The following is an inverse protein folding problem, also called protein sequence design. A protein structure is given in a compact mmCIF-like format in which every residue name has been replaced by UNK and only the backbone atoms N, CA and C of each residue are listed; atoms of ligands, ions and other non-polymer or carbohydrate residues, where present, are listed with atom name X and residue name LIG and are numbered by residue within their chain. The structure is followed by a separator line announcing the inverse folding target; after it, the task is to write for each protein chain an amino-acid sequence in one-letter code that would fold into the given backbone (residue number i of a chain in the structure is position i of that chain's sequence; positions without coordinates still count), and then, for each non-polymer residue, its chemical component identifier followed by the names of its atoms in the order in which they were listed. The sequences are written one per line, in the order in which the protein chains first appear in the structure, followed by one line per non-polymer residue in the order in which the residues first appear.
data_IF_336704995515
#
_entry.id   IF_336704995515
#
_cell.length_a   1.000
_cell.length_b   1.000
_cell.length_c   1.000
_cell.angle_alpha   90.00
_cell.angle_beta   90.00
_cell.angle_gamma   90.00
#
_symmetry.space_group_name_H-M   'P 1'
#
loop_
_entity.id
_entity.type
_entity.pdbx_description
1 polymer ?
#
# COMPACT_ATOMS: atom_id res chain seq x y z
N UNK A 1 -16.74 10.03 18.68
CA UNK A 1 -15.87 9.84 17.42
C UNK A 1 -17.21 9.83 16.08
N UNK A 2 -17.96 9.91 16.05
CA UNK A 2 -18.70 9.75 13.96
C UNK A 2 -18.31 11.20 14.41
N UNK A 3 -18.46 12.16 14.62
CA UNK A 3 -17.84 13.59 14.00
C UNK A 3 -16.72 13.45 13.26
N UNK A 4 -15.51 12.88 14.17
CA UNK A 4 -14.28 12.59 13.56
C UNK A 4 -14.42 11.95 12.17
N UNK A 5 -14.83 11.18 11.88
CA UNK A 5 -15.09 10.24 10.28
C UNK A 5 -16.02 10.75 9.81
N UNK A 6 -17.21 11.84 9.93
CA UNK A 6 -17.04 12.50 8.90
C UNK A 6 -16.53 13.50 8.53
N UNK A 7 -15.78 14.52 9.45
CA UNK A 7 -14.51 14.78 8.61
C UNK A 7 -13.97 14.63 7.56
N UNK A 8 -13.18 13.46 8.46
CA UNK A 8 -11.97 12.71 7.43
C UNK A 8 -12.31 12.18 6.21
N UNK A 9 -14.08 11.87 6.25
CA UNK A 9 -14.71 11.12 4.69
C UNK A 9 -14.64 12.81 3.76
N UNK A 10 -14.80 13.75 4.40
CA UNK A 10 -15.16 14.97 3.80
C UNK A 10 -14.07 15.74 3.10
N UNK A 11 -12.79 15.20 3.62
CA UNK A 11 -11.43 15.50 3.48
C UNK A 11 -10.60 14.54 2.80
N UNK A 12 -10.88 12.71 2.23
CA UNK A 12 -10.06 11.79 2.03
C UNK A 12 -9.47 11.86 1.39
N UNK A 13 -10.09 12.91 -0.12
CA UNK A 13 -9.52 13.37 -1.65
C UNK A 13 -7.99 13.96 -0.92
N UNK A 14 -7.67 15.10 -0.24
CA UNK A 14 -6.62 15.49 0.11
C UNK A 14 -5.62 15.29 0.85
N UNK A 15 -6.34 14.45 1.53
CA UNK A 15 -5.37 13.57 2.71
C UNK A 15 -4.64 12.38 1.82
N UNK A 16 -5.15 11.33 1.11
CA UNK A 16 -4.76 10.64 -0.31
C UNK A 16 -3.13 10.95 -1.07
N UNK A 17 -3.71 12.69 -1.59
CA UNK A 17 -3.20 13.40 -2.93
C UNK A 17 -2.00 13.85 -1.88
N UNK A 18 -1.89 14.36 -0.55
CA UNK A 18 -0.81 14.82 0.02
C UNK A 18 -0.36 13.67 0.25
N UNK A 19 -0.62 12.15 1.08
CA UNK A 19 0.05 11.23 1.24
C UNK A 19 0.88 10.75 -0.29
N UNK A 20 0.25 10.73 -1.51
CA UNK A 20 0.82 10.65 -2.68
C UNK A 20 2.32 11.34 -2.83
N UNK A 21 1.97 12.91 -2.72
CA UNK A 21 2.94 13.42 -2.97
C UNK A 21 4.05 13.86 -1.99
N UNK A 22 4.12 13.17 -0.91
CA UNK A 22 4.85 12.86 0.16
C UNK A 22 5.88 11.89 -0.23
N UNK A 23 5.24 10.58 -0.78
CA UNK A 23 5.43 9.17 -0.91
C UNK A 23 6.51 9.48 -2.24
N UNK A 24 6.17 10.53 -3.46
CA UNK A 24 7.19 11.10 -4.49
C UNK A 24 7.88 11.63 -4.14
N UNK A 25 7.74 13.04 -3.01
CA UNK A 25 8.86 13.55 -2.59
C UNK A 25 9.84 12.06 -1.87
N UNK A 26 9.47 11.55 -1.04
CA UNK A 26 10.66 10.49 -0.54
C UNK A 26 11.61 9.61 -1.18
N UNK A 27 10.78 9.19 -2.67
CA UNK A 27 11.23 9.05 -3.88
C UNK A 27 12.17 9.36 -4.46
N UNK A 28 11.65 11.01 -4.67
CA UNK A 28 12.88 12.01 -5.33
C UNK A 28 13.89 12.46 -4.32
N UNK A 29 13.57 12.55 -2.52
CA UNK A 29 14.72 12.68 -1.43
C UNK A 29 16.10 11.22 -2.17
N UNK A 30 15.37 9.84 -2.41
CA UNK A 30 16.23 8.73 -2.33
C UNK A 30 16.95 9.04 -3.31
N UNK A 31 17.08 9.59 -4.44
CA UNK A 31 17.84 9.26 -5.21
C UNK A 31 18.37 10.98 -5.71
N UNK A 32 17.79 11.70 -4.50
CA UNK A 32 19.27 13.20 -4.48
C UNK A 32 20.23 12.89 -3.29
N UNK A 33 20.21 11.99 -2.01
CA UNK A 33 21.33 11.47 -1.58
C UNK A 33 21.91 10.57 -1.58
N UNK A 34 23.22 10.79 -2.20
CA UNK A 34 24.32 9.38 -2.19
C UNK A 34 24.08 8.78 -0.74
N UNK A 35 24.07 6.86 -1.14
CA UNK A 35 23.75 6.14 -0.17
C UNK A 35 25.49 5.78 -0.09
N UNK A 36 26.51 6.29 0.77
CA UNK A 36 27.62 6.38 1.46
C UNK A 36 28.16 4.84 1.69
N UNK A 37 27.67 3.73 2.29
CA UNK A 37 27.82 2.65 2.75
C UNK A 37 26.96 1.95 2.23
N UNK A 38 26.68 1.12 1.10
CA UNK A 38 25.98 -0.19 0.60
C UNK A 38 26.65 -1.49 1.37
N UNK A 39 26.01 -2.08 2.20
CA UNK A 39 25.95 -3.03 2.93
C UNK A 39 25.84 -4.10 2.23
N UNK A 40 24.71 -3.92 1.46
CA UNK A 40 24.11 -5.37 0.17
C UNK A 40 23.68 -4.58 -1.07
N UNK A 41 24.18 -5.64 -2.49
CA UNK A 41 23.81 -5.29 -3.49
C UNK A 41 22.33 -4.35 -3.88
N UNK A 42 21.48 -4.88 -3.18
CA UNK A 42 20.21 -4.34 -3.40
C UNK A 42 20.13 -2.89 -2.84
N UNK A 43 20.81 -2.53 -1.97
CA UNK A 43 20.97 -1.03 -1.19
C UNK A 43 21.52 -0.10 -1.91
N UNK A 44 22.49 -0.68 -3.27
CA UNK A 44 23.05 0.04 -4.19
C UNK A 44 22.16 0.65 -5.58
N UNK A 45 20.81 -0.02 -5.21
CA UNK A 45 19.95 0.06 -6.40
C UNK A 45 18.50 1.46 -5.86
N UNK A 46 18.88 2.17 -6.63
CA UNK A 46 18.12 3.82 -5.96
C UNK A 46 16.57 3.54 -6.09
N UNK A 47 15.87 3.61 -5.44
CA UNK A 47 14.74 3.45 -5.30
C UNK A 47 14.02 2.15 -4.60
N UNK A 48 14.97 1.20 -5.23
CA UNK A 48 14.48 -0.32 -4.73
C UNK A 48 13.30 -0.17 -3.40
N UNK A 49 14.37 0.19 -2.34
CA UNK A 49 12.56 0.32 -1.10
C UNK A 49 11.34 0.54 -1.85
N UNK A 50 11.02 1.64 -2.11
CA UNK A 50 10.14 1.98 -2.87
C UNK A 50 9.18 0.78 -4.24
N UNK A 51 10.12 0.98 -4.85
CA UNK A 51 9.38 -0.51 -5.68
C UNK A 51 9.46 -1.58 -5.06
N UNK A 52 10.21 -2.31 -4.03
CA UNK A 52 9.50 -3.12 -3.04
C UNK A 52 8.47 -2.91 -2.50
N UNK A 53 8.18 -1.70 -1.90
CA UNK A 53 6.97 -1.76 -1.07
C UNK A 53 5.66 -0.99 -2.23
N UNK A 54 5.46 -0.78 -3.43
CA UNK A 54 5.02 -1.30 -4.26
C UNK A 54 4.23 -2.30 -4.56
N UNK A 55 5.31 -3.12 -5.32
CA UNK A 55 5.11 -4.86 -5.69
C UNK A 55 4.48 -5.80 -4.18
N UNK A 56 5.47 -5.20 -3.15
CA UNK A 56 5.12 -6.20 -2.11
C UNK A 56 3.72 -5.57 -1.35
N UNK A 57 3.20 -5.00 -1.29
CA UNK A 57 1.82 -4.10 -1.33
C UNK A 57 0.55 -4.96 -2.24
N UNK A 58 1.14 -4.31 -3.91
CA UNK A 58 0.42 -5.08 -4.69
C UNK A 58 0.20 -7.38 -4.92
N UNK A 59 1.28 -7.45 -4.19
CA UNK A 59 1.65 -9.07 -3.95
C UNK A 59 0.80 -9.33 -2.84
N UNK A 60 0.72 -8.86 -1.77
CA UNK A 60 -0.28 -8.59 -0.85
C UNK A 60 -1.71 -8.56 -0.81
N UNK A 61 -2.10 -7.49 -1.58
CA UNK A 61 -3.44 -7.29 -2.01
C UNK A 61 -4.09 -8.48 -2.95
N UNK A 62 -3.03 -9.36 -3.53
CA UNK A 62 -3.34 -10.14 -4.45
C UNK A 62 -3.64 -11.70 -3.44
N UNK A 63 -2.66 -11.99 -2.40
CA UNK A 63 -2.53 -13.33 -2.09
C UNK A 63 -3.80 -12.91 -0.90
N UNK A 64 -4.08 -12.00 0.21
CA UNK A 64 -5.04 -12.18 0.58
C UNK A 64 -6.55 -12.08 -0.04
N UNK A 65 -6.26 -11.76 -1.05
CA UNK A 65 -7.57 -11.74 -2.27
C UNK A 65 -7.98 -13.30 -2.82
N UNK A 66 -6.67 -13.87 -3.08
CA UNK A 66 -6.71 -15.13 -3.53
C UNK A 66 -7.12 -16.25 -2.14
N UNK A 67 -6.47 -16.04 -1.11
CA UNK A 67 -6.48 -16.39 0.42
C UNK A 67 -7.96 -16.47 1.09
N UNK A 68 -8.89 -15.10 0.55
CA UNK A 68 -10.33 -14.98 0.84
C UNK A 68 -10.91 -16.16 0.01
N UNK A 69 -10.43 -15.81 -1.43
CA UNK A 69 -11.65 -16.82 -2.49
C UNK A 69 -11.04 -18.11 -1.86
N UNK A 70 -10.14 -18.54 -1.10
CA UNK A 70 -9.75 -19.90 -1.41
C UNK A 70 -10.92 -20.33 0.61
N UNK A 71 -10.70 -19.89 1.29
CA UNK A 71 -11.09 -20.19 2.77
C UNK A 71 -12.43 -19.19 3.22
N UNK A 72 -12.58 -17.79 2.97
CA UNK A 72 -13.98 -17.35 3.11
C UNK A 72 -14.93 -17.31 1.83
N UNK A 73 -14.92 -17.30 1.08
CA UNK A 73 -15.76 -17.65 0.28
C UNK A 73 -17.02 -18.84 0.30
N UNK A 74 -17.70 -18.61 0.61
CA UNK A 74 -19.09 -19.64 0.78
C UNK A 74 -19.82 -19.37 -0.39
N UNK A 75 -20.68 -20.69 -0.98
CA UNK A 75 -21.87 -20.51 -1.53
C UNK A 75 -22.86 -19.40 -1.68
N UNK A 76 -23.59 -18.77 -2.13
CA UNK A 76 -24.67 -18.04 -1.86
C UNK A 76 -25.67 -18.70 -1.06
N UNK A 77 -25.74 -20.18 -1.19
CA UNK A 77 -26.72 -20.74 -0.62
C UNK A 77 -26.50 -21.35 0.19
N UNK A 78 -25.53 -21.10 1.26
CA UNK A 78 -25.25 -21.33 2.18
C UNK A 78 -25.35 -20.63 3.74
N UNK A 79 -26.38 -18.99 3.34
CA UNK A 79 -27.35 -18.63 4.12
C UNK A 79 -28.63 -19.19 4.09
N UNK A 80 -29.14 -20.25 3.17
CA UNK A 80 -30.44 -20.13 2.70
C UNK A 80 -30.86 -19.30 1.64
N UNK A 81 -30.13 -19.57 -0.01
CA UNK A 81 -31.47 -19.41 -0.61
C UNK A 81 -33.06 -19.52 -0.35
N UNK A 82 -33.89 -18.55 -1.17
CA UNK A 82 -35.52 -18.65 -0.34
C UNK A 82 -36.39 -20.02 -1.18
#
# INVERSE_FOLDING_TARGET
MRALVAWLSKRVRKLRDGLIAYLLLLVVLDFLLPRHHPRYWFDEVFGFWAAFGIGGCFLLIKASKGAAHLFLAKTEDYYGGW
#
